data_IF_859503761647
#
_entry.id   IF_859503761647
#
_cell.length_a   1.000
_cell.length_b   1.000
_cell.length_c   1.000
_cell.angle_alpha   90.00
_cell.angle_beta   90.00
_cell.angle_gamma   90.00
#
_symmetry.space_group_name_H-M   'P 1'
#
loop_
_entity.id
_entity.type
_entity.pdbx_description
1 polymer ?
#
# COMPACT_ATOMS: atom_id res chain seq x y z
N UNK A 1 2.45 15.21 27.25
CA UNK A 1 2.67 14.43 26.78
C UNK A 1 3.43 15.37 25.00
N UNK A 2 5.24 15.07 25.25
CA UNK A 2 5.45 15.52 23.93
C UNK A 2 6.56 14.31 23.61
N UNK A 3 6.35 13.68 22.31
CA UNK A 3 7.39 13.62 21.27
C UNK A 3 6.63 12.43 20.61
N UNK A 4 6.51 13.14 19.06
CA UNK A 4 5.82 12.26 18.12
C UNK A 4 7.51 12.07 17.29
N UNK A 5 8.09 11.13 16.95
CA UNK A 5 9.02 10.01 16.82
C UNK A 5 8.73 8.89 16.17
N UNK A 6 8.59 8.54 14.83
CA UNK A 6 8.45 6.99 14.45
C UNK A 6 7.31 6.16 14.22
N UNK A 7 6.29 7.05 14.95
CA UNK A 7 4.70 6.65 15.12
C UNK A 7 3.60 6.36 13.14
N UNK A 8 3.96 7.27 12.79
CA UNK A 8 3.49 7.42 11.21
C UNK A 8 4.06 6.56 9.96
N UNK A 9 5.19 6.05 10.21
CA UNK A 9 6.05 5.44 8.96
C UNK A 9 6.21 4.08 9.96
N UNK A 10 5.68 3.86 11.17
CA UNK A 10 5.56 2.38 11.73
C UNK A 10 4.19 2.22 11.64
N UNK A 11 3.12 2.98 11.61
CA UNK A 11 1.50 3.36 11.37
C UNK A 11 1.55 2.49 9.71
N UNK A 12 2.34 3.08 8.52
CA UNK A 12 1.90 2.60 7.43
C UNK A 12 3.16 1.21 7.11
N UNK A 13 3.70 0.72 7.65
CA UNK A 13 4.57 -0.45 7.59
C UNK A 13 3.19 -1.39 8.41
N UNK A 14 3.20 -1.16 9.08
CA UNK A 14 1.71 -2.20 9.89
C UNK A 14 0.83 -1.93 9.05
N UNK A 15 0.33 -1.36 8.62
CA UNK A 15 -1.19 -1.09 7.29
C UNK A 15 -0.77 -2.24 6.14
N UNK A 16 0.46 -1.68 5.78
CA UNK A 16 0.91 -2.66 4.46
C UNK A 16 1.20 -4.17 4.80
N UNK A 17 1.64 -4.39 5.72
CA UNK A 17 1.64 -5.62 6.41
C UNK A 17 0.24 -6.37 6.88
N UNK A 18 -0.86 -5.77 7.10
CA UNK A 18 -2.11 -6.33 7.46
C UNK A 18 -2.89 -6.47 5.85
N UNK A 19 -2.59 -5.43 5.38
CA UNK A 19 -3.33 -5.45 4.13
C UNK A 19 -2.89 -6.65 3.19
N UNK A 20 -1.52 -7.36 2.80
CA UNK A 20 -0.83 -7.90 2.32
C UNK A 20 -1.08 -9.31 2.80
N UNK A 21 -1.05 -9.25 4.20
CA UNK A 21 -1.30 -10.76 4.73
C UNK A 21 -2.66 -11.24 4.97
N UNK A 22 -3.89 -10.21 4.81
CA UNK A 22 -5.35 -10.55 4.48
C UNK A 22 -5.75 -11.07 2.91
N UNK A 23 -6.34 -12.31 3.15
CA UNK A 23 -6.77 -13.16 2.31
C UNK A 23 -8.29 -12.88 1.69
N UNK A 24 -9.03 -12.77 0.78
CA UNK A 24 -10.03 -12.60 0.12
C UNK A 24 -10.46 -11.78 0.37
N UNK A 25 -12.13 -11.68 0.78
CA UNK A 25 -12.73 -10.68 1.71
C UNK A 25 -12.26 -9.85 3.04
N UNK A 26 -11.72 -10.55 3.60
CA UNK A 26 -10.85 -10.13 4.97
C UNK A 26 -10.34 -8.66 4.51
N UNK A 27 -9.67 -8.73 3.25
CA UNK A 27 -8.65 -7.80 2.53
C UNK A 27 -9.34 -6.15 2.84
N UNK A 28 -10.81 -6.58 2.88
CA UNK A 28 -11.42 -4.79 2.16
C UNK A 28 -12.08 -4.39 3.92
N UNK A 29 -11.94 -5.87 4.63
CA UNK A 29 -12.27 -5.22 6.37
C UNK A 29 -11.33 -4.78 6.79
N UNK A 30 -9.90 -4.81 6.56
CA UNK A 30 -8.55 -4.63 6.85
C UNK A 30 -8.88 -2.86 6.83
N UNK A 31 -8.80 -2.82 5.24
CA UNK A 31 -9.07 -1.63 4.49
C UNK A 31 -9.83 -0.55 5.79
N UNK A 32 -11.24 -1.04 5.41
CA UNK A 32 -12.14 -0.51 6.70
C UNK A 32 -11.78 -0.37 7.80
N UNK A 33 -11.15 -0.82 8.81
CA UNK A 33 -10.50 -1.13 10.15
C UNK A 33 -9.39 0.09 10.05
N UNK A 34 -8.47 -0.29 8.87
CA UNK A 34 -7.62 1.17 8.66
C UNK A 34 -7.80 2.22 8.42
N UNK A 35 -8.99 2.32 7.95
CA UNK A 35 -10.14 3.74 7.69
C UNK A 35 -10.65 4.62 9.24
N UNK A 36 -11.01 3.17 9.92
CA UNK A 36 -11.97 3.80 11.22
C UNK A 36 -11.00 3.99 12.24
N UNK A 37 -9.74 3.71 12.30
CA UNK A 37 -8.90 3.69 12.68
C UNK A 37 -7.88 4.96 12.85
N UNK A 38 -8.18 5.78 11.93
CA UNK A 38 -7.54 7.25 10.81
C UNK A 38 -8.42 7.97 11.36
N UNK A 39 -9.51 7.72 11.16
CA UNK A 39 -10.63 8.97 11.97
C UNK A 39 -10.89 8.96 13.27
N UNK A 40 -10.79 7.86 13.78
CA UNK A 40 -11.17 8.41 15.53
C UNK A 40 -9.74 8.30 16.36
N UNK A 41 -8.59 7.86 15.85
CA UNK A 41 -7.42 7.66 16.72
C UNK A 41 -6.05 8.37 16.53
N UNK A 42 -6.43 8.80 14.86
CA UNK A 42 -4.80 8.99 14.61
C UNK A 42 -4.38 10.58 14.92
N UNK A 43 -3.54 10.81 16.04
CA UNK A 43 -3.20 11.76 16.32
C UNK A 43 -2.49 12.85 15.09
N UNK A 44 -2.58 13.42 14.36
CA UNK A 44 -2.73 14.03 13.16
C UNK A 44 -4.23 14.39 12.35
N UNK A 45 -4.79 15.54 12.82
CA UNK A 45 -5.84 16.02 12.32
C UNK A 45 -6.13 16.41 10.83
N UNK A 46 -5.22 16.76 10.65
CA UNK A 46 -4.66 17.21 8.70
C UNK A 46 -4.20 16.13 8.15
N UNK A 47 -3.62 15.55 8.56
CA UNK A 47 -2.99 14.08 8.20
C UNK A 47 -4.28 12.71 7.68
N UNK A 48 -4.98 13.52 8.59
CA UNK A 48 -6.17 11.84 8.85
C UNK A 48 -7.50 12.64 7.82
N UNK A 49 -7.50 14.08 7.84
CA UNK A 49 -8.57 14.27 6.53
C UNK A 49 -8.48 14.55 5.22
N UNK A 50 -6.76 14.24 5.10
CA UNK A 50 -5.91 14.09 3.91
C UNK A 50 -6.28 12.64 3.26
N UNK A 51 -6.61 11.50 4.42
CA UNK A 51 -6.40 10.22 4.15
C UNK A 51 -7.88 9.99 3.84
N UNK A 52 -8.92 10.22 4.89
CA UNK A 52 -10.22 10.37 4.99
C UNK A 52 -10.60 11.13 2.80
N UNK A 53 -10.09 11.85 2.77
CA UNK A 53 -10.33 12.72 1.32
C UNK A 53 -10.11 11.58 0.02
N UNK A 54 -8.63 10.74 0.17
CA UNK A 54 -8.38 9.77 -0.75
C UNK A 54 -9.24 8.34 -0.64
N UNK A 55 -9.62 8.15 0.68
CA UNK A 55 -10.56 7.27 0.57
C UNK A 55 -12.05 7.37 0.28
N UNK A 56 -12.41 8.43 -0.07
CA UNK A 56 -13.90 8.84 -0.60
C UNK A 56 -13.85 9.48 -1.96
N UNK A 57 -12.72 8.94 -2.93
CA UNK A 57 -12.49 9.49 -3.62
C UNK A 57 -13.05 8.54 -4.53
N UNK A 58 -13.95 9.41 -5.83
CA UNK A 58 -14.62 8.64 -6.87
C UNK A 58 -13.90 8.12 -8.18
N UNK A 59 -12.79 9.06 -8.07
CA UNK A 59 -11.59 8.65 -8.99
C UNK A 59 -10.69 7.07 -8.95
N UNK A 60 -10.50 6.91 -7.66
CA UNK A 60 -9.64 5.56 -7.10
C UNK A 60 -10.24 5.11 -5.51
N UNK A 61 -11.13 4.98 -6.00
CA UNK A 61 -12.34 4.70 -5.03
C UNK A 61 -11.47 3.35 -3.52
N UNK A 62 -11.50 3.72 -2.36
CA UNK A 62 -11.50 2.70 -1.46
C UNK A 62 -11.96 1.15 -1.91
N UNK A 63 -11.43 0.13 -2.00
CA UNK A 63 -12.25 -1.34 -1.97
C UNK A 63 -12.75 -1.65 -0.45
N UNK A 64 -14.27 -1.59 -0.56
CA UNK A 64 -14.89 -1.76 0.23
C UNK A 64 -15.85 -3.10 0.14
N UNK A 65 -16.41 -3.92 1.53
CA UNK A 65 -17.06 -5.28 1.16
C UNK A 65 -17.90 -5.03 0.85
N UNK A 66 -18.36 -3.85 0.28
CA UNK A 66 -20.02 -4.01 -0.42
C UNK A 66 -19.96 -3.48 -1.89
N UNK A 67 -18.72 -3.07 -2.27
CA UNK A 67 -18.32 -2.53 -3.10
C UNK A 67 -18.28 -3.82 -4.51
N UNK A 68 -17.89 -4.82 -3.96
CA UNK A 68 -17.61 -5.71 -4.69
C UNK A 68 -18.18 -6.80 -5.63
N UNK A 69 -18.86 -5.90 -6.56
CA UNK A 69 -19.77 -6.56 -7.53
C UNK A 69 -19.73 -6.11 -9.21
N UNK A 70 -18.74 -6.06 -9.33
CA UNK A 70 -17.87 -5.96 -10.60
C UNK A 70 -16.50 -5.49 -10.84
N UNK A 71 -15.22 -6.62 -10.89
CA UNK A 71 -14.16 -6.37 -11.01
C UNK A 71 -13.94 -6.12 -12.28
N UNK A 72 -14.17 -5.07 -13.17
CA UNK A 72 -13.74 -4.97 -14.27
C UNK A 72 -13.15 -3.65 -13.94
N UNK A 73 -12.03 -4.07 -14.67
CA UNK A 73 -10.44 -2.33 -15.19
C UNK A 73 -9.16 -2.80 -14.23
N UNK A 74 -8.96 -3.68 -13.18
CA UNK A 74 -7.92 -3.90 -13.26
C UNK A 74 -7.68 -5.12 -12.83
N UNK A 75 -6.02 -5.51 -12.82
CA UNK A 75 -5.31 -6.91 -12.77
C UNK A 75 -4.93 -7.67 -11.62
N UNK A 76 -6.27 -7.00 -11.04
CA UNK A 76 -6.00 -7.71 -9.55
C UNK A 76 -6.88 -8.92 -9.63
N UNK A 77 -6.63 -9.62 -9.27
CA UNK A 77 -7.38 -11.56 -9.22
C UNK A 77 -7.99 -11.67 -8.10
N UNK A 78 -8.05 -10.61 -6.88
CA UNK A 78 -8.96 -10.69 -5.56
C UNK A 78 -8.84 -9.45 -5.04
N UNK A 79 -9.79 -9.12 -4.23
CA UNK A 79 -9.86 -8.11 -2.87
C UNK A 79 -8.96 -7.70 -2.48
N UNK A 80 -8.04 -8.96 -2.46
CA UNK A 80 -7.08 -8.70 -1.15
C UNK A 80 -6.03 -8.46 -2.22
N UNK A 81 -5.78 -8.19 -3.47
CA UNK A 81 -4.97 -7.70 -4.41
C UNK A 81 -5.27 -6.67 -4.75
N UNK A 82 -6.70 -6.10 -4.77
CA UNK A 82 -7.27 -4.42 -4.85
C UNK A 82 -7.04 -4.09 -3.49
N UNK A 83 -6.85 -3.90 -2.62
CA UNK A 83 -6.82 -4.01 -0.94
C UNK A 83 -4.93 -3.44 -1.02
N UNK A 84 -4.64 -4.44 -1.20
CA UNK A 84 -2.98 -3.97 -1.00
C UNK A 84 -2.44 -3.18 -2.39
N UNK A 85 -3.18 -2.76 -3.40
CA UNK A 85 -2.48 -1.94 -4.40
C UNK A 85 -3.34 -0.16 -4.42
N UNK A 86 -4.43 -0.58 -3.74
CA UNK A 86 -4.59 0.70 -3.26
C UNK A 86 -4.39 1.50 -2.21
N UNK A 87 -4.19 0.60 -0.79
CA UNK A 87 -3.17 1.25 0.45
C UNK A 87 -2.02 1.98 -0.43
N UNK A 88 -1.48 1.29 -1.42
CA UNK A 88 -0.11 1.85 -1.93
C UNK A 88 -0.19 2.69 -2.89
N UNK A 89 -0.95 2.95 -3.49
CA UNK A 89 -1.24 3.94 -4.73
C UNK A 89 -1.42 5.30 -3.34
N UNK A 90 -2.56 5.19 -2.36
CA UNK A 90 -2.93 6.20 -1.18
C UNK A 90 -1.55 6.85 -0.37
N UNK A 91 -0.43 5.87 -0.95
CA UNK A 91 0.37 6.23 0.00
C UNK A 91 1.95 7.34 -0.61
N UNK A 92 1.46 6.15 -2.18
CA UNK A 92 2.63 7.17 -3.06
C UNK A 92 1.64 8.81 -3.46
N UNK A 93 0.42 8.69 -3.22
CA UNK A 93 -0.38 10.03 -3.44
C UNK A 93 0.32 11.41 -2.28
N UNK A 94 0.35 10.04 -1.03
CA UNK A 94 0.93 11.25 0.06
C UNK A 94 2.12 11.15 -0.01
N UNK A 95 3.40 10.36 -0.50
CA UNK A 95 4.13 10.90 -1.09
C UNK A 95 4.82 11.92 -2.17
N UNK A 96 4.16 11.90 -2.78
CA UNK A 96 4.16 13.09 -3.94
C UNK A 96 3.48 14.14 -3.58
N UNK A 97 2.54 14.42 -2.75
CA UNK A 97 1.85 15.82 -2.37
C UNK A 97 3.44 16.51 -1.13
N UNK A 98 4.01 15.16 -0.44
CA UNK A 98 5.04 15.95 0.69
C UNK A 98 6.26 16.21 -0.46
N UNK A 99 6.59 15.76 -0.99
CA UNK A 99 8.03 16.00 -2.01
C UNK A 99 7.86 17.21 -2.86
N UNK A 100 6.72 17.80 -3.15
CA UNK A 100 6.18 18.57 -3.93
C UNK A 100 5.91 20.13 -2.95
N UNK A 101 5.58 20.02 -1.37
CA UNK A 101 5.66 20.83 -0.34
C UNK A 101 7.07 21.01 0.00
N UNK A 102 8.49 20.53 -0.45
CA UNK A 102 9.50 20.67 0.08
C UNK A 102 9.99 20.28 1.55
N UNK A 103 8.85 19.32 1.99
CA UNK A 103 9.08 18.51 3.09
C UNK A 103 10.04 16.94 2.02
N UNK A 104 10.83 16.96 1.28
CA UNK A 104 11.96 16.81 1.08
C UNK A 104 12.55 15.81 1.55
N UNK A 105 12.98 16.07 2.78
CA UNK A 105 13.32 15.57 4.00
C UNK A 105 12.59 15.90 5.63
N UNK A 106 11.45 14.65 5.75
CA UNK A 106 11.26 14.71 7.09
C UNK A 106 11.08 13.77 7.51
N UNK A 107 11.86 12.55 6.99
CA UNK A 107 12.67 11.63 8.04
C UNK A 107 13.48 12.27 8.50
N UNK A 108 13.66 12.41 10.08
CA UNK A 108 14.61 13.27 10.35
C UNK A 108 15.98 11.91 10.28
N UNK A 109 16.03 11.32 9.28
CA UNK A 109 17.05 10.23 8.43
C UNK A 109 17.36 10.71 7.26
N UNK A 110 17.09 12.00 7.10
CA UNK A 110 17.37 12.62 5.88
C UNK A 110 16.83 11.53 4.48
N UNK A 111 15.91 10.41 4.45
CA UNK A 111 15.46 9.83 3.41
C UNK A 111 14.72 10.66 2.49
N UNK A 112 14.64 10.77 1.28
CA UNK A 112 13.59 11.22 0.37
C UNK A 112 12.14 10.72 0.52
N UNK A 113 11.35 11.94 0.26
CA UNK A 113 10.04 11.29 -0.09
C UNK A 113 9.53 11.16 -1.23
N UNK A 114 10.19 9.66 -2.16
CA UNK A 114 10.40 9.12 -3.63
C UNK A 114 8.63 8.20 -3.84
N UNK A 115 8.51 8.53 -5.15
CA UNK A 115 7.47 7.59 -5.41
C UNK A 115 8.33 5.81 -5.09
N UNK A 116 7.27 4.89 -4.54
CA UNK A 116 7.77 3.46 -4.06
C UNK A 116 6.95 2.72 -5.25
N UNK A 117 7.52 1.33 -5.14
CA UNK A 117 9.38 1.45 -5.08
C UNK A 117 9.98 2.09 -6.05
N UNK A 118 11.34 2.40 -5.89
CA UNK A 118 12.20 3.41 -6.80
C UNK A 118 12.55 2.00 -7.63
N UNK A 119 12.79 2.65 -9.07
CA UNK A 119 13.34 1.52 -10.04
C UNK A 119 14.84 1.00 -9.60
N UNK A 120 15.51 0.91 -8.46
CA UNK A 120 16.22 0.67 -7.95
C UNK A 120 15.81 -0.70 -7.34
N UNK A 121 15.03 -0.45 -6.35
CA UNK A 121 14.45 -1.38 -5.73
C UNK A 121 13.36 -2.77 -6.31
N UNK A 122 12.96 -2.00 -7.29
CA UNK A 122 11.71 -2.38 -8.48
C UNK A 122 11.94 -2.31 -9.93
N UNK A 123 12.62 -2.52 -10.50
CA UNK A 123 13.05 -2.10 -12.06
C UNK A 123 12.36 -2.12 -12.84
N UNK A 124 11.15 -3.58 -12.33
CA UNK A 124 10.13 -3.72 -13.45
C UNK A 124 8.85 -3.55 -13.14
N UNK A 125 8.67 -2.50 -12.01
CA UNK A 125 7.65 -2.01 -11.44
C UNK A 125 6.85 -1.19 -11.81
N UNK A 126 8.06 -0.10 -12.71
CA UNK A 126 7.38 1.31 -13.39
C UNK A 126 8.43 1.17 -14.97
N UNK A 127 8.06 1.36 -15.94
CA UNK A 127 8.29 1.95 -17.15
C UNK A 127 9.18 3.35 -16.87
N UNK A 128 9.76 3.36 -18.10
CA UNK A 128 10.95 4.75 -18.31
C UNK A 128 10.26 5.88 -18.33
N UNK A 129 8.70 6.04 -18.94
CA UNK A 129 7.41 6.76 -18.97
C UNK A 129 6.99 7.44 -17.66
N UNK A 130 6.90 6.66 -16.55
CA UNK A 130 6.69 6.78 -14.91
C UNK A 130 5.57 5.66 -14.42
N UNK A 131 4.86 4.71 -16.08
CA UNK A 131 3.64 3.96 -15.76
C UNK A 131 3.91 2.95 -15.06
N UNK A 132 3.11 2.66 -14.41
CA UNK A 132 3.33 1.46 -13.00
C UNK A 132 2.76 0.29 -13.52
N UNK A 133 3.54 -0.63 -13.90
CA UNK A 133 2.79 -1.97 -13.93
C UNK A 133 2.05 -2.82 -12.12
N UNK A 134 1.06 -3.00 -12.44
CA UNK A 134 0.81 -3.02 -11.08
C UNK A 134 0.66 -4.88 -10.99
N UNK A 135 1.25 -5.98 -11.64
CA UNK A 135 1.18 -6.91 -11.33
C UNK A 135 2.67 -6.85 -10.96
N UNK A 136 3.43 -6.74 -11.24
CA UNK A 136 5.40 -6.96 -11.17
C UNK A 136 5.38 -5.70 -9.33
N UNK A 137 4.43 -4.53 -9.54
CA UNK A 137 4.22 -3.87 -8.06
C UNK A 137 3.36 -4.88 -7.19
N UNK A 138 2.53 -5.32 -7.40
CA UNK A 138 2.15 -6.07 -6.48
C UNK A 138 2.69 -7.30 -5.85
N UNK A 139 3.63 -8.17 -6.32
CA UNK A 139 4.31 -9.28 -6.43
C UNK A 139 5.55 -8.51 -5.18
N UNK A 140 5.94 -7.67 -5.53
CA UNK A 140 6.99 -6.73 -5.43
C UNK A 140 6.33 -6.41 -3.45
N UNK A 141 5.39 -5.79 -3.72
CA UNK A 141 4.83 -5.08 -2.16
C UNK A 141 4.17 -6.71 -1.27
N UNK A 142 3.90 -8.00 -2.02
CA UNK A 142 3.39 -9.47 -1.09
C UNK A 142 4.94 -9.35 -0.72
N UNK A 143 5.64 -9.93 -1.39
CA UNK A 143 7.52 -10.28 -1.00
C UNK A 143 8.28 -9.27 0.16
N UNK A 144 7.73 -7.97 -0.37
CA UNK A 144 7.91 -7.34 0.98
C UNK A 144 7.61 -6.70 2.03
N UNK A 145 6.16 -7.27 2.42
CA UNK A 145 4.92 -7.02 3.74
C UNK A 145 4.66 -7.92 4.25
N UNK A 146 4.40 -9.00 3.34
CA UNK A 146 4.16 -10.35 3.64
C UNK A 146 5.05 -11.69 3.71
N UNK A 147 6.01 -11.32 5.51
CA UNK A 147 7.22 -12.57 5.47
C UNK A 147 6.42 -13.75 5.64
N UNK A 148 7.17 -14.93 4.75
CA UNK A 148 6.50 -16.14 4.70
C UNK A 148 7.49 -16.33 6.11
N UNK A 149 6.48 -16.74 7.14
CA UNK A 149 6.63 -17.88 8.03
C UNK A 149 6.60 -18.92 7.86
N UNK A 150 6.96 -20.24 7.64
CA UNK A 150 7.04 -21.56 7.78
C UNK A 150 5.98 -21.79 8.99
N UNK A 151 5.03 -21.89 8.52
CA UNK A 151 3.59 -22.13 9.52
C UNK A 151 1.82 -21.67 9.53
N UNK A 152 2.23 -19.40 9.23
CA UNK A 152 1.48 -19.02 9.41
C UNK A 152 1.38 -18.53 8.24
N UNK A 153 -0.06 -18.63 7.84
CA UNK A 153 -0.70 -18.02 6.79
C UNK A 153 -0.16 -17.97 5.58
N UNK A 154 0.35 -18.72 4.18
CA UNK A 154 1.06 -18.90 2.72
C UNK A 154 0.64 -17.14 2.32
N UNK A 155 1.28 -16.32 2.32
CA UNK A 155 0.86 -14.96 1.09
C UNK A 155 0.63 -15.47 -0.16
N UNK A 156 -0.41 -15.52 -0.78
CA UNK A 156 -1.28 -16.43 -2.15
C UNK A 156 -0.21 -16.22 -2.90
N UNK A 157 0.32 -17.06 -3.51
CA UNK A 157 1.67 -17.16 -4.63
C UNK A 157 0.58 -16.59 -6.05
N UNK A 158 0.62 -15.30 -6.12
CA UNK A 158 0.91 -14.55 -7.62
C UNK A 158 1.07 -16.00 -8.54
N UNK A 159 -0.12 -16.99 -8.74
CA UNK A 159 0.30 -18.15 -9.70
C UNK A 159 1.03 -17.64 -11.14
N UNK A 160 1.94 -17.31 -11.20
CA UNK A 160 2.95 -16.94 -12.56
C UNK A 160 4.41 -17.94 -12.17
N UNK A 161 4.37 -18.85 -12.98
CA UNK A 161 5.46 -19.60 -13.04
C UNK A 161 7.11 -18.69 -12.96
N UNK A 162 7.49 -18.89 -11.70
CA UNK A 162 8.89 -18.76 -11.32
C UNK A 162 9.81 -19.92 -11.75
N UNK A 163 10.15 -19.63 -13.57
CA UNK A 163 11.42 -20.78 -14.07
C UNK A 163 12.47 -20.03 -13.40
N UNK A 164 12.98 -20.64 -12.01
CA UNK A 164 14.06 -20.30 -11.41
C UNK A 164 15.61 -21.18 -12.22
N UNK A 165 16.02 -20.11 -13.13
CA UNK A 165 17.07 -20.19 -13.80
C UNK A 165 18.38 -20.29 -12.65
N UNK A 166 18.74 -21.71 -12.63
CA UNK A 166 19.77 -22.05 -11.82
C UNK A 166 21.13 -21.77 -12.44
N UNK A 167 22.04 -21.35 -11.62
CA UNK A 167 23.64 -20.58 -11.96
C UNK A 167 24.11 -21.71 -12.85
#
# INVERSE_FOLDING_TARGET
>A
MTVAYGGRCGLWLLFHTLASRAHGAEATRVLEAIHAYVEQFFGCADCASHFLSMASSSNDPMPLATSVSSAADFAADSAADSAVLWLWRAHNKVNARLNSTGMRTVLRLGLPKVQYPSAVLCPNCASSTGRWDQLNTLRFLRRAFCQNEPGLFSCGAVTGAWTQNPR
#
